data_IF_857536209008
#
_entry.id   IF_857536209008
#
_cell.length_a   1.000
_cell.length_b   1.000
_cell.length_c   1.000
_cell.angle_alpha   90.00
_cell.angle_beta   90.00
_cell.angle_gamma   90.00
#
_symmetry.space_group_name_H-M   'P 1'
#
loop_
_entity.id
_entity.type
_entity.pdbx_description
1 polymer ?
#
# COMPACT_ATOMS: atom_id res chain seq x y z
N UNK A 1 3.21 20.02 -32.79
CA UNK A 1 2.55 20.79 -32.07
C UNK A 1 3.77 20.86 -30.96
N UNK A 2 3.83 22.27 -30.60
CA UNK A 2 4.84 22.45 -29.77
C UNK A 2 3.79 22.00 -28.04
N UNK A 3 4.92 21.64 -27.66
CA UNK A 3 4.04 21.36 -25.73
C UNK A 3 5.31 21.48 -24.83
N UNK A 4 4.07 21.61 -23.74
CA UNK A 4 5.12 22.18 -22.35
C UNK A 4 4.20 21.46 -20.95
N UNK A 5 4.76 21.62 -19.73
CA UNK A 5 4.13 21.06 -18.90
C UNK A 5 4.24 21.63 -17.90
N UNK A 6 3.38 21.49 -16.90
CA UNK A 6 3.01 22.45 -15.58
C UNK A 6 2.57 21.21 -14.63
N UNK A 7 3.92 21.47 -13.97
CA UNK A 7 3.62 20.04 -12.64
C UNK A 7 3.20 20.92 -11.54
N UNK A 8 2.54 19.60 -11.03
CA UNK A 8 1.62 19.67 -9.63
C UNK A 8 1.75 18.61 -8.65
N UNK A 9 1.00 18.70 -7.10
CA UNK A 9 0.94 17.90 -6.56
C UNK A 9 0.79 16.40 -6.85
N UNK A 10 1.74 15.58 -6.44
CA UNK A 10 1.53 14.10 -6.88
C UNK A 10 1.27 13.46 -5.24
N UNK A 11 0.68 11.71 -5.22
CA UNK A 11 0.32 11.46 -4.18
C UNK A 11 2.27 10.56 -4.16
N UNK A 12 2.97 10.39 -5.32
CA UNK A 12 4.63 10.19 -4.92
C UNK A 12 5.11 11.28 -3.96
N UNK A 13 4.55 12.51 -3.62
CA UNK A 13 5.28 13.57 -2.88
C UNK A 13 4.20 13.42 -1.58
N UNK A 14 3.04 13.34 -2.00
CA UNK A 14 2.16 13.55 -0.84
C UNK A 14 2.17 12.71 0.47
N UNK A 15 2.78 11.21 -0.33
CA UNK A 15 2.76 10.26 1.15
C UNK A 15 3.17 10.95 2.18
N UNK A 16 3.97 11.46 2.01
CA UNK A 16 5.06 12.10 3.31
C UNK A 16 4.53 12.94 4.36
N UNK A 17 2.67 12.85 4.07
CA UNK A 17 1.72 13.23 5.01
C UNK A 17 1.81 11.91 6.02
N UNK A 18 2.24 10.80 5.56
CA UNK A 18 2.34 9.94 6.97
C UNK A 18 3.14 10.23 7.68
N UNK A 19 4.46 11.39 7.61
CA UNK A 19 5.47 11.09 8.78
C UNK A 19 6.87 10.56 8.25
N UNK A 20 6.71 9.37 7.40
CA UNK A 20 7.66 8.51 6.84
C UNK A 20 8.51 9.47 5.63
N UNK A 21 9.67 9.39 5.89
CA UNK A 21 11.35 10.22 5.21
C UNK A 21 10.87 9.59 4.03
N UNK A 22 10.58 10.97 2.84
CA UNK A 22 10.47 10.53 1.49
C UNK A 22 12.13 10.21 0.78
N UNK A 23 13.27 10.86 1.68
CA UNK A 23 14.36 10.00 0.95
C UNK A 23 14.18 8.54 1.58
N UNK A 24 13.81 8.07 2.21
CA UNK A 24 13.72 6.11 2.24
C UNK A 24 12.98 5.99 1.96
N UNK A 25 12.69 6.63 0.87
CA UNK A 25 11.41 5.55 -0.35
C UNK A 25 12.09 5.16 -1.35
N UNK A 26 12.30 3.22 -1.61
CA UNK A 26 12.44 2.74 -2.56
C UNK A 26 12.03 2.76 -3.91
N UNK A 27 12.31 2.31 -4.84
CA UNK A 27 11.01 2.11 -6.61
C UNK A 27 9.48 1.45 -5.58
N UNK A 28 8.70 2.26 -6.01
CA UNK A 28 7.10 2.63 -6.14
C UNK A 28 7.01 1.16 -6.77
N UNK A 29 5.78 0.65 -6.25
CA UNK A 29 5.37 -0.46 -7.05
C UNK A 29 3.55 -0.55 -7.31
N UNK A 30 3.11 -1.60 -8.40
CA UNK A 30 1.47 -1.36 -8.23
C UNK A 30 1.12 -2.80 -7.69
N UNK A 31 -0.30 -2.30 -6.91
CA UNK A 31 -1.12 -3.90 -6.69
C UNK A 31 -1.44 -4.13 -7.51
N UNK A 32 -2.45 -5.06 -8.26
CA UNK A 32 -3.18 -5.29 -8.85
C UNK A 32 -4.35 -6.04 -8.48
N UNK A 33 -5.71 -6.31 -8.65
CA UNK A 33 -6.41 -7.11 -8.70
C UNK A 33 -5.87 -9.02 -8.83
N UNK A 34 -6.36 -9.37 -8.21
CA UNK A 34 -6.29 -10.59 -8.33
C UNK A 34 -7.48 -11.42 -8.82
N UNK A 35 -7.48 -12.29 -9.97
CA UNK A 35 -8.73 -12.92 -10.65
C UNK A 35 -7.91 -14.47 -10.26
N UNK A 36 -8.87 -14.94 -10.09
CA UNK A 36 -9.23 -16.75 -10.29
C UNK A 36 -7.73 -17.58 -10.56
N UNK A 37 -7.75 -17.32 -11.98
CA UNK A 37 -6.56 -17.89 -12.48
C UNK A 37 -5.24 -17.02 -13.14
N UNK A 38 -5.16 -15.65 -12.26
CA UNK A 38 -4.05 -14.74 -12.48
C UNK A 38 -4.04 -13.62 -11.31
N UNK A 39 -2.72 -14.38 -10.68
CA UNK A 39 -2.27 -13.44 -9.50
C UNK A 39 -1.03 -12.96 -9.43
N UNK A 40 -0.27 -12.18 -10.16
CA UNK A 40 0.52 -11.58 -10.74
C UNK A 40 1.64 -11.12 -9.30
N UNK A 41 2.69 -11.54 -9.09
CA UNK A 41 3.51 -11.13 -7.95
C UNK A 41 5.01 -10.96 -8.34
N UNK A 42 4.90 -9.98 -9.33
CA UNK A 42 6.01 -9.21 -9.83
C UNK A 42 6.69 -8.05 -8.65
N UNK A 43 5.50 -7.99 -7.91
CA UNK A 43 5.67 -6.44 -7.18
C UNK A 43 6.62 -7.11 -5.59
N UNK A 44 6.73 -8.51 -5.75
CA UNK A 44 6.71 -9.04 -4.58
C UNK A 44 8.51 -9.27 -4.59
N UNK A 45 8.98 -9.31 -5.90
CA UNK A 45 10.61 -9.29 -5.45
C UNK A 45 11.25 -7.59 -5.83
N UNK A 46 10.51 -7.01 -5.89
CA UNK A 46 10.68 -5.27 -5.82
C UNK A 46 10.47 -5.11 -4.41
N UNK A 47 9.36 -4.94 -3.71
CA UNK A 47 9.37 -4.99 -2.34
C UNK A 47 10.75 -5.43 -1.77
N UNK A 48 11.02 -6.71 -1.75
CA UNK A 48 11.72 -7.29 -1.14
C UNK A 48 13.29 -6.56 -1.56
N UNK A 49 13.40 -6.15 -2.66
CA UNK A 49 15.08 -5.38 -2.95
C UNK A 49 14.69 -4.10 -2.01
N UNK A 50 13.36 -3.30 -2.10
CA UNK A 50 13.33 -2.24 -0.99
C UNK A 50 14.01 -2.53 0.59
N UNK A 51 13.35 -3.47 0.68
CA UNK A 51 13.07 -3.74 2.18
C UNK A 51 14.36 -4.63 2.73
N UNK A 52 15.80 -5.40 1.57
CA UNK A 52 16.94 -5.43 2.01
C UNK A 52 17.71 -4.35 2.20
N UNK A 53 17.49 -3.43 1.34
CA UNK A 53 18.66 -2.11 1.55
C UNK A 53 17.90 -1.39 2.64
N UNK A 54 16.46 -1.14 3.22
CA UNK A 54 16.04 -0.63 4.45
C UNK A 54 15.22 0.39 4.07
N UNK A 55 14.56 0.63 2.97
CA UNK A 55 14.18 1.40 2.29
C UNK A 55 12.29 1.00 2.02
N UNK A 56 11.41 1.80 2.98
CA UNK A 56 10.12 1.83 2.31
C UNK A 56 9.51 1.58 0.98
N UNK A 57 8.44 1.43 0.84
CA UNK A 57 7.69 0.96 -0.42
C UNK A 57 6.26 1.83 -0.37
N UNK A 58 5.82 2.71 -1.24
CA UNK A 58 5.11 3.18 -1.94
C UNK A 58 4.41 2.01 -3.07
N UNK A 59 3.09 1.51 -2.45
CA UNK A 59 2.30 0.12 -3.07
C UNK A 59 1.23 1.39 -3.64
N UNK A 60 0.95 1.64 -4.64
CA UNK A 60 -0.16 2.00 -5.77
C UNK A 60 -1.11 1.58 -5.94
N UNK A 61 -2.47 1.26 -5.49
CA UNK A 61 -3.45 0.27 -6.09
C UNK A 61 -3.71 0.59 -6.95
N UNK A 62 -4.82 -1.16 -7.25
CA UNK A 62 -5.35 -0.72 -8.69
C UNK A 62 -6.60 -0.09 -9.00
N UNK A 63 -7.43 0.54 -9.89
CA UNK A 63 -8.22 1.34 -10.31
C UNK A 63 -8.52 0.92 -11.54
N UNK A 64 -10.18 0.32 -11.52
CA UNK A 64 -10.67 -0.07 -12.65
C UNK A 64 -11.81 1.07 -12.73
N UNK A 65 -11.50 1.71 -13.56
CA UNK A 65 -12.58 2.61 -14.51
C UNK A 65 -13.35 2.18 -15.66
N UNK A 66 -14.45 2.43 -15.90
CA UNK A 66 -15.04 2.14 -17.71
C UNK A 66 -14.38 0.83 -17.90
N UNK A 67 -13.81 -0.17 -17.18
CA UNK A 67 -13.38 -1.75 -18.15
C UNK A 67 -15.02 -2.25 -18.51
N UNK A 68 -14.69 -3.06 -19.50
CA UNK A 68 -16.06 -3.66 -20.23
C UNK A 68 -15.56 -5.54 -19.51
N UNK A 69 -16.44 -6.11 -18.84
CA UNK A 69 -15.95 -7.43 -18.56
C UNK A 69 -15.32 -8.37 -20.06
N UNK A 70 -14.32 -9.25 -19.55
CA UNK A 70 -14.60 -10.12 -20.55
C UNK A 70 -15.26 -10.54 -21.81
N UNK A 71 -16.24 -10.97 -20.91
CA UNK A 71 -17.59 -11.46 -21.83
C UNK A 71 -18.18 -10.55 -22.88
N UNK A 72 -18.00 -8.97 -22.24
CA UNK A 72 -18.65 -8.05 -23.20
C UNK A 72 -18.13 -7.86 -24.03
N UNK A 73 -16.67 -7.28 -23.81
CA UNK A 73 -15.70 -7.13 -24.65
C UNK A 73 -15.67 -8.30 -25.69
N UNK A 74 -15.71 -9.44 -25.59
CA UNK A 74 -15.58 -10.65 -26.70
C UNK A 74 -16.84 -10.16 -26.99
N UNK A 75 -18.08 -9.80 -26.94
CA UNK A 75 -19.55 -9.93 -27.62
C UNK A 75 -19.36 -8.23 -28.44
N UNK A 76 -18.19 -7.26 -28.41
CA UNK A 76 -18.28 -5.96 -28.77
C UNK A 76 -19.47 -4.96 -28.11
N UNK A 77 -19.73 -5.07 -26.77
CA UNK A 77 -20.82 -4.83 -26.46
C UNK A 77 -19.79 -3.90 -25.13
N UNK A 78 -20.61 -2.77 -25.54
CA UNK A 78 -19.94 -0.95 -24.69
C UNK A 78 -20.73 -1.02 -23.50
N UNK A 79 -20.48 -1.96 -22.89
CA UNK A 79 -21.25 -2.29 -21.64
C UNK A 79 -20.02 -2.20 -20.00
N UNK A 80 -20.11 -0.69 -19.84
CA UNK A 80 -19.13 -1.02 -18.56
C UNK A 80 -19.34 -1.21 -17.60
N UNK A 81 -18.28 -1.66 -16.13
CA UNK A 81 -18.75 -2.01 -15.01
C UNK A 81 -18.72 -0.73 -13.96
N UNK A 82 -19.31 -0.98 -13.31
CA UNK A 82 -18.88 0.02 -11.92
C UNK A 82 -17.39 0.51 -11.60
N UNK A 83 -17.73 1.56 -11.19
CA UNK A 83 -15.60 1.72 -10.90
C UNK A 83 -15.24 0.94 -9.97
N UNK A 84 -14.33 0.39 -9.58
CA UNK A 84 -13.53 -0.70 -8.86
C UNK A 84 -11.65 0.09 -8.01
N UNK A 85 -11.87 0.51 -7.15
CA UNK A 85 -10.84 0.75 -6.11
C UNK A 85 -10.57 0.01 -5.45
N UNK A 86 -9.10 -0.70 -5.31
CA UNK A 86 -8.79 -1.27 -4.46
C UNK A 86 -8.03 -1.04 -2.75
N UNK A 87 -8.95 -1.54 -2.17
CA UNK A 87 -8.96 -0.98 -0.71
C UNK A 87 -7.11 -1.38 -0.09
N UNK A 88 -7.23 -0.55 0.78
CA UNK A 88 -6.09 -0.89 1.90
C UNK A 88 -6.19 -2.76 2.47
N UNK A 89 -7.22 -2.85 2.52
CA UNK A 89 -7.41 -4.44 3.27
C UNK A 89 -7.30 -5.50 2.09
N UNK A 90 -8.20 -5.07 0.80
CA UNK A 90 -7.85 -6.42 -0.30
C UNK A 90 -6.16 -6.15 -0.80
N UNK A 91 -5.69 -5.21 -0.46
CA UNK A 91 -3.71 -5.10 -0.75
C UNK A 91 -3.60 -6.07 0.20
N UNK A 92 -3.45 -5.60 1.61
CA UNK A 92 -2.49 -6.50 2.71
C UNK A 92 -3.12 -8.21 2.22
N UNK A 93 -4.25 -8.43 2.06
CA UNK A 93 -4.97 -9.91 1.83
C UNK A 93 -3.64 -10.26 0.79
N UNK A 94 -3.85 -9.96 -0.48
CA UNK A 94 -3.13 -10.44 -1.50
C UNK A 94 -1.59 -10.07 -0.96
N UNK A 95 -1.21 -9.26 -0.21
CA UNK A 95 0.04 -9.48 -0.02
C UNK A 95 0.35 -10.65 0.90
N UNK A 96 -0.20 -11.20 2.32
CA UNK A 96 -0.24 -12.14 2.93
C UNK A 96 -0.65 -13.33 2.20
N UNK A 97 -1.22 -13.33 0.94
CA UNK A 97 -1.58 -14.53 0.43
C UNK A 97 -0.50 -15.03 -0.69
N UNK A 98 0.89 -13.46 -1.33
CA UNK A 98 1.34 -13.89 -2.14
C UNK A 98 2.81 -14.39 -1.28
N UNK A 99 2.72 -13.92 0.03
CA UNK A 99 3.71 -14.13 0.66
C UNK A 99 3.72 -15.53 1.37
N UNK A 100 2.85 -16.81 2.25
CA UNK A 100 2.04 -17.29 2.07
C UNK A 100 2.58 -18.06 1.22
N UNK A 101 2.65 -18.16 -0.38
CA UNK A 101 3.18 -18.93 -1.20
C UNK A 101 4.49 -18.85 -1.21
N UNK A 102 4.74 -17.50 -1.12
CA UNK A 102 6.65 -17.46 -1.55
C UNK A 102 7.25 -18.14 -0.16
N UNK A 103 7.08 -17.84 0.76
CA UNK A 103 7.61 -18.28 2.22
C UNK A 103 9.01 -17.53 2.19
N UNK A 104 9.57 -16.52 1.93
CA UNK A 104 10.44 -15.33 1.79
C UNK A 104 11.03 -14.44 2.98
N UNK A 105 9.84 -14.48 4.01
CA UNK A 105 9.81 -14.16 5.33
C UNK A 105 9.90 -12.10 4.78
N UNK A 106 9.21 -11.85 3.63
CA UNK A 106 9.75 -10.33 3.27
C UNK A 106 8.80 -9.59 3.91
N UNK A 107 7.39 -10.05 3.91
CA UNK A 107 6.23 -8.67 4.64
C UNK A 107 5.34 -10.08 5.53
N UNK A 108 5.25 -10.74 6.43
CA UNK A 108 4.46 -11.12 7.20
C UNK A 108 3.41 -10.73 7.70
N UNK A 109 2.21 -11.28 8.45
CA UNK A 109 0.98 -11.19 9.07
C UNK A 109 1.13 -10.17 10.48
N UNK A 110 2.59 -10.04 10.99
CA UNK A 110 2.76 -9.27 12.06
C UNK A 110 3.80 -7.81 11.30
N UNK A 111 3.93 -7.65 10.29
CA UNK A 111 4.74 -6.75 9.28
C UNK A 111 3.97 -5.12 9.51
N UNK A 112 4.65 -4.39 9.76
CA UNK A 112 3.93 -3.19 9.75
C UNK A 112 4.04 -2.36 8.64
N UNK A 113 3.02 -1.98 8.41
CA UNK A 113 2.66 -1.29 7.13
C UNK A 113 1.92 0.19 7.40
N UNK A 114 1.33 1.09 6.52
CA UNK A 114 0.83 2.54 6.86
C UNK A 114 -0.47 2.59 5.44
N UNK A 115 -1.56 2.54 6.29
CA UNK A 115 -3.05 2.53 5.24
C UNK A 115 -3.32 3.77 4.87
N UNK A 116 -3.39 4.35 3.75
CA UNK A 116 -3.47 6.02 3.70
C UNK A 116 -4.15 6.15 2.68
N UNK A 117 -5.37 6.75 2.71
CA UNK A 117 -6.71 7.44 2.14
C UNK A 117 -6.50 8.84 1.79
N UNK A 118 -7.21 9.19 0.76
CA UNK A 118 -7.18 10.48 0.36
C UNK A 118 -6.55 11.32 0.49
N UNK A 119 -5.37 10.92 1.03
CA UNK A 119 -4.34 11.97 0.84
C UNK A 119 -4.35 13.51 0.27
N UNK A 120 -3.45 14.57 1.02
CA UNK A 120 -4.15 15.60 0.29
C UNK A 120 -5.40 16.24 0.29
N UNK A 121 -6.55 15.39 0.69
CA UNK A 121 -7.94 16.08 1.24
C UNK A 121 -8.65 16.13 2.12
N UNK A 122 -9.61 16.65 2.24
CA UNK A 122 -10.22 17.25 3.08
C UNK A 122 -10.74 15.96 4.03
N UNK A 123 -10.93 15.10 3.42
CA UNK A 123 -11.43 13.46 4.59
C UNK A 123 -9.53 12.90 4.54
N UNK A 124 -8.83 13.13 4.56
CA UNK A 124 -7.57 12.05 4.29
C UNK A 124 -7.68 11.73 5.78
N UNK A 125 -6.90 10.65 5.66
CA UNK A 125 -6.65 9.57 6.93
C UNK A 125 -6.11 8.55 6.73
N UNK A 126 -5.27 8.16 7.76
CA UNK A 126 -3.85 7.40 8.14
C UNK A 126 -4.17 6.32 8.70
N UNK A 127 -4.06 4.75 8.83
CA UNK A 127 -3.85 4.02 9.42
C UNK A 127 -2.67 2.85 9.79
N UNK A 128 -2.09 3.21 10.73
CA UNK A 128 -0.67 2.51 11.04
C UNK A 128 -0.68 1.18 11.99
N UNK A 129 -0.52 -0.29 10.89
CA UNK A 129 -0.73 -1.23 12.08
C UNK A 129 -0.06 -2.62 11.10
N UNK A 130 -0.11 -3.89 11.93
CA UNK A 130 0.22 -5.01 10.57
C UNK A 130 -0.35 -5.13 9.96
N UNK A 131 0.10 -6.43 8.82
CA UNK A 131 -0.72 -6.54 7.42
C UNK A 131 -1.56 -7.06 7.95
N UNK A 132 -1.70 -7.93 8.88
CA UNK A 132 -3.26 -8.67 9.50
C UNK A 132 -3.93 -7.84 10.04
N UNK A 133 -3.71 -6.35 10.59
CA UNK A 133 -4.94 -6.01 11.22
C UNK A 133 -5.40 -4.67 10.01
N UNK A 134 -4.42 -4.22 9.22
CA UNK A 134 -4.92 -3.96 7.98
C UNK A 134 -5.90 -4.42 7.07
N UNK A 135 -5.86 -5.47 6.97
CA UNK A 135 -7.26 -6.20 6.62
C UNK A 135 -8.06 -6.04 6.91
N UNK A 136 -8.79 -5.50 7.92
CA UNK A 136 -9.82 -5.58 8.67
C UNK A 136 -10.28 -3.54 9.01
N UNK A 137 -9.05 -2.73 8.43
CA UNK A 137 -8.82 -0.94 8.44
C UNK A 137 -10.07 -0.78 7.35
N UNK A 138 -10.63 -1.33 6.31
CA UNK A 138 -11.49 -0.61 5.37
C UNK A 138 -12.50 0.54 5.69
N UNK A 139 -13.01 0.36 7.27
CA UNK A 139 -13.92 1.13 7.70
C UNK A 139 -13.60 2.64 7.70
N UNK A 140 -12.48 2.33 8.61
CA UNK A 140 -11.66 3.24 8.76
C UNK A 140 -11.10 4.55 8.10
N UNK A 141 -10.54 3.77 7.52
CA UNK A 141 -9.89 4.43 6.33
C UNK A 141 -11.03 5.11 5.40
N UNK A 142 -12.15 4.73 5.26
CA UNK A 142 -13.23 5.11 4.37
C UNK A 142 -12.96 4.66 2.89
N UNK A 143 -13.65 5.93 2.20
CA UNK A 143 -13.59 6.08 1.00
C UNK A 143 -12.32 6.09 -0.50
N UNK A 144 -12.34 5.35 -1.80
CA UNK A 144 -11.02 5.85 -2.51
C UNK A 144 -10.82 7.43 -2.72
N UNK A 145 -9.35 7.28 -2.88
CA UNK A 145 -8.49 6.72 -3.74
C UNK A 145 -7.50 6.33 -2.38
N UNK A 146 -7.11 4.89 -2.33
CA UNK A 146 -6.16 4.43 -1.28
C UNK A 146 -4.59 4.42 -1.81
N UNK A 147 -3.88 4.02 -0.35
CA UNK A 147 -2.51 3.76 -0.77
C UNK A 147 -1.65 3.17 0.29
N UNK A 148 -1.02 2.36 0.00
CA UNK A 148 0.13 1.63 1.20
C UNK A 148 1.08 1.77 1.07
N UNK A 149 1.64 1.96 2.73
CA UNK A 149 3.04 2.10 2.36
C UNK A 149 3.63 0.88 3.33
N UNK A 150 4.54 0.45 2.69
CA UNK A 150 5.03 -0.45 3.73
C UNK A 150 6.65 -0.41 4.39
N UNK A 151 6.57 -0.52 5.42
CA UNK A 151 8.12 -0.12 6.31
C UNK A 151 9.42 -0.60 5.99
N UNK A 152 10.24 0.07 5.81
CA UNK A 152 11.57 -0.64 5.45
C UNK A 152 12.50 -0.49 6.48
N UNK A 153 13.31 -1.53 6.71
CA UNK A 153 13.81 -1.77 7.93
C UNK A 153 14.34 -0.98 8.43
N UNK A 154 15.23 0.23 7.85
CA UNK A 154 15.82 1.84 8.11
C UNK A 154 15.12 2.37 8.96
N UNK A 155 13.99 2.22 9.27
CA UNK A 155 13.10 3.42 9.90
C UNK A 155 13.52 3.98 10.93
N UNK A 156 13.33 5.19 11.45
CA UNK A 156 13.99 6.38 12.34
C UNK A 156 12.65 5.98 13.88
N UNK A 157 13.53 6.18 15.05
CA UNK A 157 12.50 6.13 15.90
C UNK A 157 11.39 7.54 15.86
N UNK A 158 11.85 8.82 15.11
CA UNK A 158 10.94 10.16 15.06
C UNK A 158 9.76 9.13 13.65
N UNK A 159 9.98 8.83 13.23
CA UNK A 159 9.04 7.92 12.32
C UNK A 159 8.34 6.76 12.98
N UNK A 160 8.80 6.56 13.42
CA UNK A 160 8.15 5.71 14.45
C UNK A 160 6.84 6.27 15.04
N UNK A 161 7.49 7.51 16.06
CA UNK A 161 7.58 8.19 16.66
C UNK A 161 5.67 9.01 15.93
N UNK A 162 6.03 9.28 15.05
CA UNK A 162 4.59 9.87 14.26
C UNK A 162 3.73 8.72 14.00
N UNK A 163 4.15 7.83 12.95
CA UNK A 163 3.47 6.89 12.45
C UNK A 163 2.57 6.23 13.66
N UNK A 164 2.92 5.85 14.69
CA UNK A 164 2.69 4.92 16.07
C UNK A 164 1.34 6.18 16.77
N UNK A 165 0.96 7.45 16.06
CA UNK A 165 -0.69 8.41 16.68
C UNK A 165 -1.18 8.13 15.23
N UNK A 166 -1.18 7.04 14.38
CA UNK A 166 -2.17 6.30 13.33
C UNK A 166 -2.06 5.02 13.90
N UNK A 167 -1.50 4.51 15.03
CA UNK A 167 -1.61 3.41 15.32
C UNK A 167 -3.08 2.70 15.67
N UNK A 168 -3.71 1.54 14.76
CA UNK A 168 -4.98 0.46 14.75
C UNK A 168 -5.00 0.62 16.53
N UNK A 169 -4.09 -0.34 16.89
CA UNK A 169 -3.33 -0.50 18.46
C UNK A 169 -2.07 -0.34 18.72
N UNK A 170 -1.86 0.60 19.58
CA UNK A 170 -0.39 1.05 19.67
C UNK A 170 0.49 0.03 20.54
N UNK A 171 -0.28 -0.76 21.33
CA UNK A 171 0.21 -2.18 21.78
C UNK A 171 0.91 -3.30 21.20
N UNK A 172 0.19 -3.66 19.70
CA UNK A 172 0.75 -4.62 19.32
C UNK A 172 1.85 -3.84 17.89
N UNK A 173 1.32 -2.65 17.57
CA UNK A 173 2.48 -1.92 16.86
C UNK A 173 3.92 -1.65 17.71
N UNK A 174 4.19 -1.34 18.77
CA UNK A 174 5.08 -1.27 19.85
C UNK A 174 5.53 -3.01 20.27
N UNK A 175 4.86 -3.65 19.82
CA UNK A 175 5.48 -5.17 20.27
C UNK A 175 6.26 -5.55 18.70
N UNK A 176 5.16 -5.37 17.46
CA UNK A 176 5.78 -5.48 16.19
C UNK A 176 7.53 -4.30 15.80
N UNK A 177 7.70 -3.42 16.67
CA UNK A 177 8.22 -2.60 16.57
C UNK A 177 9.50 -3.33 16.91
N UNK A 178 9.49 -3.33 18.10
CA UNK A 178 10.54 -3.96 18.78
C UNK A 178 10.79 -5.26 18.21
N UNK A 179 10.15 -6.33 17.57
CA UNK A 179 10.70 -7.59 16.97
C UNK A 179 11.77 -7.21 15.92
N UNK A 180 11.04 -6.21 14.87
CA UNK A 180 11.72 -6.00 13.46
C UNK A 180 12.42 -5.13 13.10
N UNK A 181 12.50 -3.66 13.67
CA UNK A 181 12.81 -2.48 13.79
C UNK A 181 14.05 -2.13 15.28
N UNK A 182 13.40 -2.46 16.49
CA UNK A 182 14.35 -2.29 17.62
C UNK A 182 15.36 -2.63 17.95
N UNK A 183 16.33 -3.21 16.59
CA UNK A 183 17.82 -3.79 16.69
C UNK A 183 18.80 -3.22 15.80
N UNK A 184 18.41 -2.06 15.64
CA UNK A 184 19.41 -0.57 14.87
C UNK A 184 20.24 0.26 16.02
#
# INVERSE_FOLDING_TARGET
IPVSTVPNASIMSGIGATGLQLYNFGQTVSMVFFLDNWKPASFYDRIRENRSIGLHTLVLLDIKVKEQSLENMARGRKIYEPPRYMTVGQCAAQMLEIEEEKGEGVYGPDSLAVGAARVGGKTEKFVAGTLKQLCETDKILGGPLHSMVLLGRRAHELERDYIREFAFNKETFDKSWEADYGKQ
#
